data_IF_355092398706
#
_entry.id   IF_355092398706
#
_cell.length_a   1.000
_cell.length_b   1.000
_cell.length_c   1.000
_cell.angle_alpha   90.00
_cell.angle_beta   90.00
_cell.angle_gamma   90.00
#
_symmetry.space_group_name_H-M   'P 1'
#
loop_
_entity.id
_entity.type
_entity.pdbx_description
1 polymer ?
#
# COMPACT_ATOMS: atom_id res chain seq x y z
N UNK A 1 -16.59 4.49 -7.46
CA UNK A 1 -16.97 4.01 -9.21
C UNK A 1 -16.64 2.91 -10.04
N UNK A 2 -17.15 2.25 -10.53
CA UNK A 2 -16.20 0.99 -11.52
C UNK A 2 -16.10 1.78 -12.87
N UNK A 3 -15.39 1.91 -13.32
CA UNK A 3 -15.40 2.35 -15.09
C UNK A 3 -15.77 1.20 -15.98
N UNK A 4 -14.78 1.29 -16.98
CA UNK A 4 -15.89 0.72 -18.47
C UNK A 4 -14.12 0.79 -19.49
N UNK A 5 -13.43 0.11 -18.59
CA UNK A 5 -12.16 -0.20 -18.66
C UNK A 5 -11.27 -1.53 -18.71
N UNK A 6 -10.84 -2.13 -19.38
CA UNK A 6 -10.36 -3.97 -19.19
C UNK A 6 -10.05 -3.52 -17.09
N UNK A 7 -10.29 -4.96 -16.68
CA UNK A 7 -9.92 -5.13 -15.41
C UNK A 7 -10.07 -3.98 -14.48
N UNK A 8 -11.66 -3.34 -14.39
CA UNK A 8 -11.49 -1.96 -14.04
C UNK A 8 -12.02 -2.80 -12.10
N UNK A 9 -11.80 -3.40 -12.07
CA UNK A 9 -11.83 -4.13 -10.21
C UNK A 9 -9.97 -3.38 -9.89
N UNK A 10 -9.60 -3.45 -10.55
CA UNK A 10 -8.34 -3.14 -10.19
C UNK A 10 -7.95 -2.00 -9.33
N UNK A 11 -8.33 -0.43 -10.18
CA UNK A 11 -8.47 0.20 -8.42
C UNK A 11 -9.33 -0.11 -7.88
N UNK A 12 -9.96 -0.80 -7.32
CA UNK A 12 -10.64 -1.07 -6.10
C UNK A 12 -9.71 -1.93 -5.22
N UNK A 13 -9.05 -2.76 -5.81
CA UNK A 13 -7.99 -3.19 -5.01
C UNK A 13 -6.14 -2.75 -4.53
N UNK A 14 -6.43 -2.15 -5.70
CA UNK A 14 -4.75 -1.68 -5.72
C UNK A 14 -4.69 -0.53 -4.93
N UNK A 15 -5.70 0.73 -5.17
CA UNK A 15 -5.80 1.62 -4.37
C UNK A 15 -5.78 1.94 -3.09
N UNK A 16 -6.88 0.91 -2.22
CA UNK A 16 -6.66 0.58 -0.93
C UNK A 16 -5.11 -0.28 -0.55
N UNK A 17 -4.75 -0.98 -1.39
CA UNK A 17 -3.78 -1.75 -1.09
C UNK A 17 -2.57 -0.68 -0.79
N UNK A 18 -2.40 0.12 -1.84
CA UNK A 18 -1.34 1.01 -1.68
C UNK A 18 -1.14 1.67 -0.63
N UNK A 19 -2.00 1.98 0.17
CA UNK A 19 -2.43 2.91 1.56
C UNK A 19 -1.56 1.94 2.48
N UNK A 20 -2.42 0.55 2.26
CA UNK A 20 -2.03 -0.09 3.62
C UNK A 20 -0.52 -0.84 3.32
N UNK A 21 0.10 -0.81 2.02
CA UNK A 21 1.52 -0.88 1.92
C UNK A 21 2.36 0.07 2.16
N UNK A 22 1.96 1.72 2.06
CA UNK A 22 2.52 2.72 2.48
C UNK A 22 2.92 2.49 4.26
N UNK A 23 1.62 2.41 4.70
CA UNK A 23 1.70 2.07 6.40
C UNK A 23 2.55 1.06 6.62
N UNK A 24 2.55 -0.12 6.26
CA UNK A 24 3.66 -0.82 6.46
C UNK A 24 5.37 -0.71 5.90
N UNK A 25 5.67 -0.02 4.85
CA UNK A 25 6.90 0.65 4.58
C UNK A 25 7.10 1.36 5.83
N UNK A 26 6.35 2.23 6.58
CA UNK A 26 6.55 3.55 7.35
C UNK A 26 7.02 2.35 8.75
N UNK A 27 5.97 1.30 9.05
CA UNK A 27 6.48 0.35 10.09
C UNK A 27 8.16 -0.43 9.81
N UNK A 28 8.48 -0.83 8.74
CA UNK A 28 9.29 -1.55 8.38
C UNK A 28 10.77 0.06 8.64
N UNK A 29 10.85 0.68 7.64
CA UNK A 29 11.52 2.16 8.51
C UNK A 29 11.95 2.19 9.45
N UNK A 30 10.70 2.63 10.50
CA UNK A 30 10.92 2.48 12.04
C UNK A 30 11.65 1.69 12.66
N UNK A 31 11.38 0.21 12.61
CA UNK A 31 12.48 -0.82 12.83
C UNK A 31 14.22 -0.49 12.37
N UNK A 32 13.83 -0.52 11.52
CA UNK A 32 15.34 -0.01 10.62
C UNK A 32 15.85 0.89 11.94
N UNK A 33 15.10 2.48 11.87
CA UNK A 33 16.18 3.32 12.53
C UNK A 33 15.77 3.36 14.14
N UNK A 34 14.95 2.54 14.58
CA UNK A 34 15.24 2.19 16.17
C UNK A 34 15.50 0.37 16.15
N UNK A 35 16.38 -0.18 15.34
CA UNK A 35 17.07 -1.32 15.57
C UNK A 35 18.44 -0.23 15.99
N UNK A 36 18.91 -0.85 17.51
CA UNK A 36 19.77 -0.33 18.13
C UNK A 36 21.52 -1.32 17.53
N UNK A 37 21.98 -0.78 17.97
CA UNK A 37 23.92 -1.67 17.64
C UNK A 37 24.25 -1.68 19.30
#
# INVERSE_FOLDING_TARGET
MLGNYAASFLPVAFVPMLAIVAFAVMGLFFIYVETDA
#
